data_IF_808149503279
#
_entry.id   IF_808149503279
#
_cell.length_a   1.000
_cell.length_b   1.000
_cell.length_c   1.000
_cell.angle_alpha   90.00
_cell.angle_beta   90.00
_cell.angle_gamma   90.00
#
_symmetry.space_group_name_H-M   'P 1'
#
loop_
_entity.id
_entity.type
_entity.pdbx_description
1 polymer ?
#
# COMPACT_ATOMS: atom_id res chain seq x y z
N UNK A 1 -12.12 7.43 -18.39
CA UNK A 1 -12.65 7.11 -17.58
C UNK A 1 -12.58 8.09 -16.31
N UNK A 2 -12.60 9.37 -17.33
CA UNK A 2 -12.70 9.65 -15.98
C UNK A 2 -14.05 9.60 -15.82
N UNK A 3 -14.51 9.24 -16.30
CA UNK A 3 -16.15 9.30 -16.01
C UNK A 3 -15.94 8.46 -14.98
N UNK A 4 -15.71 7.47 -15.12
CA UNK A 4 -15.45 6.61 -14.49
C UNK A 4 -14.75 6.61 -12.54
N UNK A 5 -14.02 7.88 -12.80
CA UNK A 5 -12.89 8.01 -11.95
C UNK A 5 -14.09 9.41 -10.91
N UNK A 6 -14.52 9.75 -11.78
CA UNK A 6 -15.40 10.88 -11.52
C UNK A 6 -16.59 10.34 -10.32
N UNK A 7 -16.80 8.83 -10.71
CA UNK A 7 -17.89 8.46 -10.15
C UNK A 7 -17.16 7.78 -8.71
N UNK A 8 -16.21 7.27 -8.84
CA UNK A 8 -15.52 7.02 -7.56
C UNK A 8 -15.31 8.05 -6.88
N UNK A 9 -15.15 9.07 -7.11
CA UNK A 9 -14.66 9.94 -6.16
C UNK A 9 -16.08 10.62 -6.10
N UNK A 10 -17.04 10.54 -6.22
CA UNK A 10 -18.48 10.90 -5.37
C UNK A 10 -18.46 9.70 -4.67
N UNK A 11 -18.42 8.54 -5.29
CA UNK A 11 -18.95 7.37 -4.18
C UNK A 11 -17.88 7.54 -3.02
N UNK A 12 -16.78 8.53 -3.25
CA UNK A 12 -15.77 8.61 -2.02
C UNK A 12 -15.83 9.72 -1.33
N UNK A 13 -17.24 11.11 -1.76
CA UNK A 13 -17.05 12.04 -1.68
C UNK A 13 -16.43 12.68 -2.42
N UNK A 14 -16.48 12.30 -4.09
CA UNK A 14 -15.77 13.56 -5.06
C UNK A 14 -16.94 13.33 -6.52
N UNK A 15 -16.91 13.99 -7.17
CA UNK A 15 -17.39 14.17 -8.41
C UNK A 15 -16.97 14.06 -9.11
N UNK A 16 -15.75 13.83 -9.32
CA UNK A 16 -14.95 13.71 -10.39
C UNK A 16 -14.29 13.07 -10.83
N UNK A 17 -13.79 13.07 -11.90
CA UNK A 17 -12.31 12.60 -12.17
C UNK A 17 -11.44 11.50 -11.73
N UNK A 18 -11.76 11.94 -10.06
CA UNK A 18 -11.38 10.40 -9.99
C UNK A 18 -9.88 11.68 -8.85
N UNK A 19 -8.87 10.55 -8.01
CA UNK A 19 -8.12 10.59 -7.01
C UNK A 19 -6.85 11.96 -7.83
N UNK A 20 -6.75 11.19 -8.99
CA UNK A 20 -6.00 12.44 -10.26
C UNK A 20 -6.34 13.64 -10.04
N UNK A 21 -7.20 13.97 -10.44
CA UNK A 21 -7.70 14.98 -10.90
C UNK A 21 -7.82 16.31 -10.18
N UNK A 22 -8.75 15.30 -8.62
CA UNK A 22 -8.71 16.47 -7.81
C UNK A 22 -6.97 16.65 -6.91
N UNK A 23 -6.12 16.04 -7.12
CA UNK A 23 -5.09 16.62 -6.29
C UNK A 23 -3.98 16.83 -7.36
N UNK A 24 -4.71 16.46 -8.76
CA UNK A 24 -3.53 17.38 -10.02
C UNK A 24 -2.78 16.17 -9.88
N UNK A 25 -2.56 14.87 -9.72
CA UNK A 25 -1.71 13.76 -9.80
C UNK A 25 -1.62 13.55 -11.44
N UNK A 26 -0.74 13.12 -11.75
CA UNK A 26 -0.34 12.35 -13.33
C UNK A 26 -0.90 11.21 -13.48
N UNK A 27 -0.64 10.40 -14.20
CA UNK A 27 -0.94 9.00 -14.22
C UNK A 27 0.34 7.96 -13.57
N UNK A 28 1.73 8.55 -13.65
CA UNK A 28 2.85 8.18 -12.78
C UNK A 28 2.63 7.98 -11.72
N UNK A 29 2.35 9.14 -11.26
CA UNK A 29 2.15 9.05 -9.66
C UNK A 29 0.84 8.42 -9.31
N UNK A 30 -0.20 8.51 -9.80
CA UNK A 30 -1.29 7.44 -9.61
C UNK A 30 -0.59 5.97 -9.55
N UNK A 31 -0.36 5.65 -10.38
CA UNK A 31 0.32 4.58 -10.22
C UNK A 31 1.24 4.15 -9.01
N UNK A 32 1.44 4.92 -8.58
CA UNK A 32 2.90 5.02 -7.30
C UNK A 32 2.48 4.59 -6.43
N UNK A 33 1.08 5.51 -5.95
CA UNK A 33 0.08 5.74 -5.20
C UNK A 33 -0.71 4.37 -5.16
N UNK A 34 -1.01 3.64 -6.30
CA UNK A 34 -1.00 2.56 -6.30
C UNK A 34 -0.95 1.14 -5.85
N UNK A 35 0.42 1.29 -6.66
CA UNK A 35 1.35 0.52 -5.89
C UNK A 35 1.92 0.44 -4.42
N UNK A 36 2.07 1.23 -3.80
CA UNK A 36 2.29 1.67 -2.31
C UNK A 36 1.20 0.91 -1.71
N UNK A 37 0.08 1.11 -1.84
CA UNK A 37 -1.22 0.87 -1.14
C UNK A 37 -1.53 -0.58 -1.42
N UNK A 38 -1.25 -1.20 -2.52
CA UNK A 38 -1.37 -3.14 -3.02
C UNK A 38 0.13 -3.27 -1.67
N UNK A 39 1.09 -2.96 -2.03
CA UNK A 39 2.23 -3.25 -0.98
C UNK A 39 1.63 -3.51 0.51
N UNK A 40 1.28 -2.47 0.77
CA UNK A 40 0.60 -2.14 2.51
C UNK A 40 -0.45 -3.03 2.66
N UNK A 41 -1.58 -3.37 2.11
CA UNK A 41 -2.64 -4.14 1.95
C UNK A 41 -1.60 -5.64 2.27
N UNK A 42 -0.97 -6.09 0.82
CA UNK A 42 -0.25 -7.35 1.21
C UNK A 42 0.77 -7.58 2.06
N UNK A 43 1.05 -6.63 3.21
CA UNK A 43 2.01 -6.54 3.71
C UNK A 43 1.10 -7.01 5.06
N UNK A 44 0.18 -6.49 5.49
CA UNK A 44 -0.99 -6.48 6.45
C UNK A 44 -1.09 -7.75 6.35
N UNK A 45 -1.51 -8.29 4.91
CA UNK A 45 -2.25 -9.79 5.15
C UNK A 45 -1.31 -10.74 4.87
N UNK A 46 -0.56 -10.66 4.89
CA UNK A 46 1.11 -11.67 5.25
C UNK A 46 1.13 -11.53 6.54
N UNK A 47 1.11 -10.43 7.11
CA UNK A 47 1.54 -10.84 8.29
C UNK A 47 0.64 -11.60 9.24
N UNK A 48 -0.95 -11.16 8.66
CA UNK A 48 -1.85 -11.86 9.83
C UNK A 48 -1.83 -13.56 9.13
N UNK A 49 -1.50 -13.50 8.06
CA UNK A 49 -1.52 -14.84 7.84
C UNK A 49 -0.06 -15.65 8.40
N UNK A 50 0.43 -15.41 8.58
CA UNK A 50 1.46 -15.89 9.30
C UNK A 50 1.68 -15.55 10.81
N UNK A 51 0.17 -15.20 11.27
CA UNK A 51 -0.48 -15.16 12.63
C UNK A 51 1.14 -14.21 13.49
N UNK A 52 1.40 -13.12 12.87
CA UNK A 52 2.08 -12.68 13.76
C UNK A 52 1.71 -10.77 13.94
N UNK A 53 1.87 -10.52 15.59
CA UNK A 53 1.06 -9.12 15.70
C UNK A 53 2.14 -8.34 15.02
N UNK A 54 1.70 -7.10 15.05
CA UNK A 54 2.58 -5.82 14.90
C UNK A 54 3.67 -5.50 15.69
N UNK A 55 3.20 -5.68 16.76
CA UNK A 55 4.51 -5.76 17.49
C UNK A 55 5.24 -6.57 17.59
N UNK A 56 5.41 -7.62 17.32
CA UNK A 56 6.60 -8.56 17.02
C UNK A 56 6.77 -8.49 15.61
N UNK A 57 6.21 -8.28 14.89
CA UNK A 57 6.54 -7.77 13.48
C UNK A 57 7.66 -6.45 13.77
N UNK A 58 7.25 -5.58 14.35
CA UNK A 58 8.41 -4.48 14.84
C UNK A 58 9.64 -4.67 14.88
N UNK A 59 9.75 -5.93 16.27
CA UNK A 59 10.56 -6.28 16.40
C UNK A 59 11.59 -7.17 15.40
N UNK A 60 10.89 -7.65 14.51
CA UNK A 60 11.70 -8.19 13.40
C UNK A 60 12.46 -7.46 12.44
N UNK A 61 11.92 -6.75 12.56
CA UNK A 61 12.52 -5.71 11.72
C UNK A 61 13.00 -4.48 12.46
N UNK A 62 13.81 -4.30 14.02
CA UNK A 62 13.53 -3.37 14.54
C UNK A 62 13.23 -2.22 14.39
N UNK A 63 12.32 -2.10 14.14
CA UNK A 63 11.40 -0.74 14.16
C UNK A 63 10.27 -0.67 15.46
N UNK A 64 9.34 0.35 15.07
CA UNK A 64 8.13 0.03 16.64
C UNK A 64 6.66 -0.09 15.98
N UNK A 65 5.67 -0.74 16.97
CA UNK A 65 4.39 -0.49 16.24
C UNK A 65 3.78 0.21 15.64
N UNK A 66 4.38 1.42 15.94
CA UNK A 66 3.21 2.55 15.14
C UNK A 66 4.18 2.82 13.94
N UNK A 67 5.55 2.82 13.52
CA UNK A 67 5.70 2.25 12.43
C UNK A 67 5.06 1.50 11.54
N UNK A 68 5.06 0.08 12.07
CA UNK A 68 3.88 -1.20 11.24
C UNK A 68 3.13 -0.28 10.78
N UNK A 69 1.90 -0.21 11.95
CA UNK A 69 0.96 0.26 11.94
C UNK A 69 0.68 1.18 10.22
N UNK A 70 1.87 2.53 10.61
CA UNK A 70 1.50 3.12 9.01
C UNK A 70 1.90 2.96 7.87
N UNK A 71 2.65 1.61 7.96
CA UNK A 71 2.90 0.64 6.99
C UNK A 71 1.82 0.43 6.51
N UNK A 72 1.15 -0.55 7.25
CA UNK A 72 -0.14 -1.40 6.69
C UNK A 72 -1.02 -0.37 6.60
N UNK A 73 -0.98 0.89 6.78
CA UNK A 73 -2.32 1.55 6.56
C UNK A 73 -1.55 2.33 4.86
N UNK A 74 -1.16 2.16 4.50
CA UNK A 74 -0.84 2.81 3.11
C UNK A 74 -0.42 4.48 3.57
N UNK A 75 0.28 4.74 4.71
CA UNK A 75 0.93 6.42 5.08
C UNK A 75 1.75 6.67 3.90
N UNK A 76 1.24 7.94 3.53
CA UNK A 76 2.36 8.38 2.73
C UNK A 76 3.32 9.04 2.66
N UNK A 77 4.05 8.69 4.02
CA UNK A 77 5.43 9.11 4.69
C UNK A 77 6.04 7.82 4.39
N UNK A 78 5.85 6.61 4.16
CA UNK A 78 6.14 5.35 4.32
C UNK A 78 6.75 5.14 3.35
N UNK A 79 8.04 4.43 2.33
CA UNK A 79 8.39 4.36 1.15
C UNK A 79 8.07 2.77 0.76
N UNK A 80 7.98 2.84 -0.83
CA UNK A 80 7.84 1.55 -1.04
C UNK A 80 9.47 0.89 -0.92
N UNK A 81 10.07 0.80 -0.83
CA UNK A 81 11.51 0.64 -0.46
C UNK A 81 11.31 -0.37 0.84
N UNK A 82 11.03 0.28 1.53
CA UNK A 82 10.40 -0.08 3.34
C UNK A 82 9.55 -1.17 3.14
N UNK A 83 8.90 -0.86 1.79
CA UNK A 83 7.49 -1.83 2.03
C UNK A 83 7.66 -3.30 1.21
N UNK A 84 9.01 -2.95 0.25
CA UNK A 84 9.64 -4.61 -0.31
C UNK A 84 10.17 -5.21 0.81
N UNK A 85 11.09 -4.63 1.79
CA UNK A 85 12.12 -5.27 2.12
C UNK A 85 11.17 -5.61 3.69
N UNK A 86 10.42 -4.94 3.67
CA UNK A 86 9.64 -5.83 5.05
C UNK A 86 8.43 -6.90 4.50
N UNK A 87 8.34 -6.85 3.38
CA UNK A 87 7.47 -8.16 2.85
C UNK A 87 8.60 -9.22 2.63
N UNK A 88 9.86 -9.11 1.83
CA UNK A 88 10.94 -9.91 2.51
C UNK A 88 11.04 -10.70 3.84
N UNK A 89 10.97 -9.78 4.55
CA UNK A 89 11.74 -10.28 5.70
C UNK A 89 10.17 -10.93 5.90
N UNK A 90 9.20 -10.81 5.54
CA UNK A 90 7.90 -11.97 6.37
C UNK A 90 8.08 -13.15 5.66
N UNK A 91 9.38 -13.15 4.66
CA UNK A 91 9.50 -14.50 3.44
C UNK A 91 8.58 -14.74 2.29
N UNK A 92 7.73 -13.48 1.99
CA UNK A 92 7.15 -13.29 0.88
C UNK A 92 7.98 -13.89 0.07
N UNK A 93 7.55 -14.72 -1.02
CA UNK A 93 8.16 -15.50 -2.52
C UNK A 93 8.13 -14.18 -3.38
N UNK A 94 9.35 -14.36 -3.93
CA UNK A 94 9.77 -13.46 -5.39
C UNK A 94 8.60 -13.61 -6.22
N UNK A 95 7.84 -15.03 -6.76
CA UNK A 95 6.70 -14.98 -7.44
C UNK A 95 5.54 -13.91 -6.64
N UNK A 96 5.20 -14.03 -5.10
CA UNK A 96 4.51 -13.26 -5.17
C UNK A 96 4.00 -11.61 -4.80
N UNK A 97 5.52 -11.83 -4.95
CA UNK A 97 6.09 -9.70 -5.02
C UNK A 97 5.44 -9.11 -6.39
N UNK A 98 6.01 -10.05 -7.16
CA UNK A 98 5.27 -9.57 -8.93
C UNK A 98 4.26 -9.69 -9.07
N UNK A 99 3.18 -10.38 -8.06
CA UNK A 99 1.21 -10.30 -8.57
C UNK A 99 1.05 -9.34 -8.09
N UNK A 100 1.89 -8.88 -7.13
CA UNK A 100 1.30 -7.76 -5.92
C UNK A 100 1.56 -6.46 -7.27
N UNK A 101 2.58 -6.34 -7.81
CA UNK A 101 2.47 -5.10 -8.62
C UNK A 101 1.48 -4.86 -9.83
N UNK A 102 0.52 -4.05 -9.53
CA UNK A 102 -0.17 -3.84 -10.86
C UNK A 102 -0.20 -3.89 -11.80
N UNK A 103 -0.82 -4.32 -13.17
CA UNK A 103 -0.41 -4.30 -14.48
C UNK A 103 -0.88 -3.55 -15.14
#
# INVERSE_FOLDING_TARGET
MEKNKQKRLEAAGWKLGGVNELLDLNPEESAYIELKLSLSQNLQKRRRTLKITQKDFARMIKSSQSRVAKMESGDPTVSIDLLVKSLLALKTPKQQLARILPR
#
